data_IF_948086555894
#
_entry.id   IF_948086555894
#
_cell.length_a   1.000
_cell.length_b   1.000
_cell.length_c   1.000
_cell.angle_alpha   90.00
_cell.angle_beta   90.00
_cell.angle_gamma   90.00
#
_symmetry.space_group_name_H-M   'P 1'
#
loop_
_entity.id
_entity.type
_entity.pdbx_description
1 polymer ?
#
# COMPACT_ATOMS: atom_id res chain seq x y z
N UNK A 1 -16.79 -79.88 20.44
CA UNK A 1 -18.00 -78.82 20.39
C UNK A 1 -17.04 -78.24 19.82
N UNK A 2 -16.91 -78.10 18.50
CA UNK A 2 -16.01 -76.65 17.86
C UNK A 2 -16.77 -75.40 17.08
N UNK A 3 -16.62 -74.54 18.11
CA UNK A 3 -16.96 -73.26 18.02
C UNK A 3 -16.66 -72.60 16.19
N UNK A 4 -18.20 -72.45 15.65
CA UNK A 4 -17.78 -71.44 13.96
C UNK A 4 -17.16 -70.34 14.58
N UNK A 5 -16.30 -69.72 13.48
CA UNK A 5 -16.21 -68.02 13.38
C UNK A 5 -17.17 -67.59 12.97
N UNK A 6 -17.58 -66.69 13.52
CA UNK A 6 -18.59 -65.81 12.98
C UNK A 6 -17.94 -64.61 11.80
N UNK A 7 -18.33 -64.47 10.73
CA UNK A 7 -18.32 -63.58 9.06
C UNK A 7 -18.91 -62.28 9.77
N UNK A 8 -17.71 -61.99 9.90
CA UNK A 8 -17.56 -60.01 9.67
C UNK A 8 -17.97 -59.72 8.62
N UNK A 9 -19.17 -59.28 8.75
CA UNK A 9 -19.87 -58.43 7.57
C UNK A 9 -18.77 -57.60 6.69
N UNK A 10 -18.13 -57.30 5.89
CA UNK A 10 -17.89 -56.12 5.34
C UNK A 10 -18.80 -55.14 4.48
N UNK A 11 -19.02 -54.30 5.09
CA UNK A 11 -19.90 -53.14 4.51
C UNK A 11 -18.66 -52.38 3.69
N UNK A 12 -18.98 -52.25 2.39
CA UNK A 12 -18.72 -51.77 1.10
C UNK A 12 -19.12 -50.40 1.17
N UNK A 13 -17.98 -49.33 0.34
CA UNK A 13 -18.93 -48.18 0.75
C UNK A 13 -19.81 -48.05 -0.89
N UNK A 14 -20.71 -47.29 -0.42
CA UNK A 14 -21.58 -47.44 -1.67
C UNK A 14 -21.24 -46.08 -2.49
N UNK A 15 -21.45 -45.93 -4.14
CA UNK A 15 -21.41 -44.97 -5.03
C UNK A 15 -21.85 -43.97 -4.74
N UNK A 16 -23.06 -43.69 -3.92
CA UNK A 16 -23.83 -42.30 -3.38
C UNK A 16 -22.86 -41.91 -2.58
N UNK A 17 -22.44 -42.62 -1.12
CA UNK A 17 -21.61 -42.20 -0.53
C UNK A 17 -20.42 -41.11 -1.14
N UNK A 18 -19.52 -41.76 -1.82
CA UNK A 18 -18.43 -41.34 -2.72
C UNK A 18 -18.85 -40.26 -2.98
N UNK A 19 -19.90 -39.72 -3.57
CA UNK A 19 -20.61 -38.84 -4.60
C UNK A 19 -20.63 -37.65 -3.69
N UNK A 20 -21.24 -38.14 -2.68
CA UNK A 20 -21.71 -37.32 -1.46
C UNK A 20 -20.61 -36.58 -0.83
N UNK A 21 -19.46 -37.14 -0.53
CA UNK A 21 -18.23 -36.95 -0.30
C UNK A 21 -17.48 -35.98 -0.82
N UNK A 22 -17.65 -36.03 -2.31
CA UNK A 22 -16.66 -35.58 -3.41
C UNK A 22 -17.39 -34.42 -3.09
N UNK A 23 -19.10 -34.47 -3.38
CA UNK A 23 -19.79 -32.96 -3.11
C UNK A 23 -19.35 -32.35 -2.20
N UNK A 24 -19.26 -32.43 -1.01
CA UNK A 24 -19.31 -31.46 0.29
C UNK A 24 -17.54 -31.11 0.05
N UNK A 25 -16.75 -32.07 -0.01
CA UNK A 25 -15.00 -31.52 -0.21
C UNK A 25 -15.20 -30.56 -1.38
N UNK A 26 -15.75 -30.59 -2.64
CA UNK A 26 -15.98 -29.12 -3.54
C UNK A 26 -16.45 -28.07 -2.38
N UNK A 27 -17.67 -28.55 -2.04
CA UNK A 27 -18.34 -27.44 -1.37
C UNK A 27 -17.20 -26.72 -0.39
N UNK A 28 -16.56 -26.87 0.59
CA UNK A 28 -15.46 -26.97 1.37
C UNK A 28 -14.37 -26.15 0.63
N UNK A 29 -13.81 -26.40 -0.72
CA UNK A 29 -13.03 -26.07 -0.86
C UNK A 29 -13.57 -24.70 -1.80
N UNK A 30 -14.28 -24.49 -2.18
CA UNK A 30 -14.98 -22.93 -2.71
C UNK A 30 -15.52 -22.61 -1.45
N UNK A 31 -15.57 -22.72 -0.22
CA UNK A 31 -15.74 -21.91 0.41
C UNK A 31 -14.32 -21.48 1.36
N UNK A 32 -13.66 -22.02 1.30
CA UNK A 32 -12.41 -21.80 1.39
C UNK A 32 -11.63 -20.72 0.55
N UNK A 33 -11.79 -21.10 -0.92
CA UNK A 33 -10.89 -20.17 -2.06
C UNK A 33 -11.70 -18.71 -1.61
N UNK A 34 -13.23 -18.53 -1.40
CA UNK A 34 -13.76 -17.36 -1.44
C UNK A 34 -13.24 -16.55 0.01
N UNK A 35 -12.95 -17.21 1.38
CA UNK A 35 -12.69 -16.92 2.74
C UNK A 35 -11.23 -15.87 2.45
N UNK A 36 -10.54 -16.61 1.51
CA UNK A 36 -9.26 -16.28 1.28
C UNK A 36 -8.86 -15.22 0.42
N UNK A 37 -9.64 -14.72 -0.47
CA UNK A 37 -9.79 -13.65 -1.63
C UNK A 37 -9.24 -12.37 -0.24
N UNK A 38 -10.66 -11.82 0.19
CA UNK A 38 -10.36 -10.66 0.61
C UNK A 38 -9.26 -10.52 1.81
N UNK A 39 -8.94 -11.78 2.44
CA UNK A 39 -7.57 -11.57 3.44
C UNK A 39 -6.02 -11.21 2.44
N UNK A 40 -6.08 -11.64 1.30
CA UNK A 40 -4.61 -11.02 0.49
C UNK A 40 -4.77 -9.60 -0.22
N UNK A 41 -6.09 -8.91 -0.34
CA UNK A 41 -5.94 -7.55 -0.98
C UNK A 41 -5.99 -6.68 0.60
N UNK A 42 -6.14 -7.12 1.06
CA UNK A 42 -5.83 -6.23 3.03
C UNK A 42 -4.87 -6.38 3.53
N UNK A 43 -3.81 -7.26 3.05
CA UNK A 43 -2.58 -7.34 3.31
C UNK A 43 -1.80 -6.93 2.77
N UNK A 44 -1.80 -7.05 1.25
CA UNK A 44 -1.07 -6.32 0.52
C UNK A 44 -1.09 -5.02 0.44
N UNK A 45 -2.12 -3.95 0.85
CA UNK A 45 -2.26 -2.78 0.90
C UNK A 45 -2.16 -2.36 2.34
N UNK A 46 -1.65 -3.10 3.40
CA UNK A 46 -1.00 -2.71 4.09
C UNK A 46 0.34 -3.18 4.37
N UNK A 47 1.25 -3.96 3.57
CA UNK A 47 2.33 -4.10 3.01
C UNK A 47 2.75 -2.81 2.51
N UNK A 48 2.22 -2.13 1.54
CA UNK A 48 2.43 -1.08 0.58
C UNK A 48 2.39 -0.01 1.39
N UNK A 49 1.37 0.23 2.15
CA UNK A 49 1.48 1.40 3.44
C UNK A 49 2.55 1.06 3.97
N UNK A 50 3.18 0.24 5.02
CA UNK A 50 4.46 0.07 5.92
C UNK A 50 5.38 0.19 4.17
N UNK A 51 5.63 -0.08 3.71
CA UNK A 51 6.75 0.21 2.57
C UNK A 51 6.82 1.86 2.43
N UNK A 52 5.69 2.03 2.62
CA UNK A 52 5.81 3.79 2.36
C UNK A 52 6.81 4.64 3.69
N UNK A 53 5.91 4.06 5.03
CA UNK A 53 6.73 4.56 6.29
C UNK A 53 7.85 4.26 6.53
N UNK A 54 8.17 3.30 6.01
CA UNK A 54 9.78 2.78 6.40
C UNK A 54 10.64 3.49 5.47
N UNK A 55 9.97 3.63 4.06
CA UNK A 55 10.99 4.35 2.97
C UNK A 55 11.00 5.57 3.59
N UNK A 56 9.97 6.39 4.11
CA UNK A 56 9.82 7.46 4.49
C UNK A 56 10.77 7.98 5.63
N UNK A 57 10.93 7.13 6.61
CA UNK A 57 11.88 7.07 7.63
C UNK A 57 13.32 6.76 7.15
N UNK A 58 13.46 6.05 6.37
CA UNK A 58 14.53 5.96 5.97
C UNK A 58 15.04 7.45 4.53
N UNK A 59 14.59 7.87 4.26
CA UNK A 59 14.48 9.21 3.18
C UNK A 59 14.53 10.30 4.56
N UNK A 60 14.22 10.53 5.97
CA UNK A 60 14.61 11.22 6.99
C UNK A 60 15.60 10.87 7.03
N UNK A 61 16.35 9.91 7.78
CA UNK A 61 17.69 9.93 7.99
C UNK A 61 18.42 9.99 6.85
N UNK A 62 18.32 9.54 5.37
CA UNK A 62 19.19 10.42 4.72
C UNK A 62 19.45 12.24 4.53
N UNK A 63 17.91 12.83 4.75
CA UNK A 63 17.83 14.05 4.80
C UNK A 63 18.88 14.64 5.46
N UNK A 64 18.26 13.81 7.07
CA UNK A 64 19.06 14.47 7.96
C UNK A 64 20.69 14.79 8.07
N UNK A 65 21.12 12.93 7.36
CA UNK A 65 22.53 12.73 7.18
C UNK A 65 23.51 13.94 6.47
N UNK A 66 22.71 13.70 5.58
CA UNK A 66 23.45 14.78 3.74
C UNK A 66 22.92 16.07 4.06
N UNK A 67 22.36 16.61 5.15
CA UNK A 67 21.73 18.15 5.32
C UNK A 67 21.03 18.24 3.94
N UNK A 68 20.47 17.65 3.80
CA UNK A 68 19.47 18.03 2.24
C UNK A 68 18.52 18.07 2.41
N UNK A 69 17.73 18.54 1.64
CA UNK A 69 16.08 18.82 1.05
C UNK A 69 15.46 17.70 0.39
N UNK A 70 14.38 16.70 0.99
CA UNK A 70 14.11 15.58 0.21
C UNK A 70 12.83 15.86 -0.45
N UNK A 71 12.34 15.45 -1.46
CA UNK A 71 11.02 15.81 -2.25
C UNK A 71 10.45 14.86 -2.10
N UNK A 72 9.41 14.30 -2.24
CA UNK A 72 8.65 13.30 -2.59
C UNK A 72 7.23 13.51 -3.06
N UNK A 73 7.38 12.77 -4.36
CA UNK A 73 6.52 12.91 -5.10
C UNK A 73 5.36 11.71 -5.41
N UNK A 74 4.11 11.97 -5.30
CA UNK A 74 3.05 10.78 -5.33
C UNK A 74 2.28 11.06 -6.38
N UNK A 75 1.95 10.08 -6.94
CA UNK A 75 1.28 10.00 -7.94
C UNK A 75 0.34 8.80 -7.93
N UNK A 76 -1.57 9.40 -8.75
CA UNK A 76 -2.20 8.25 -8.09
C UNK A 76 -1.77 6.69 -8.07
N UNK A 77 -1.02 5.96 -8.92
CA UNK A 77 -0.26 4.41 -8.93
C UNK A 77 1.08 4.71 -7.98
N UNK A 78 1.50 5.75 -7.32
CA UNK A 78 2.72 5.29 -6.97
C UNK A 78 3.53 6.47 -6.04
N UNK A 79 5.09 6.56 -5.86
CA UNK A 79 5.82 7.54 -5.02
C UNK A 79 6.97 7.31 -5.55
N UNK A 80 7.68 8.25 -5.48
CA UNK A 80 9.09 9.14 -5.77
C UNK A 80 9.95 9.91 -5.16
N UNK A 81 11.19 9.12 -4.68
CA UNK A 81 11.67 10.37 -3.83
C UNK A 81 12.24 11.16 -4.85
N UNK A 82 12.70 12.02 -4.46
CA UNK A 82 13.66 13.54 -5.18
C UNK A 82 14.46 14.17 -4.13
N UNK A 83 15.95 14.44 -5.43
CA UNK A 83 16.69 15.38 -4.70
C UNK A 83 16.90 16.11 -4.99
N UNK A 84 16.84 18.15 -4.75
CA UNK A 84 17.06 19.10 -5.12
C UNK A 84 18.44 18.95 -5.47
N UNK A 85 18.90 19.33 -7.03
CA UNK A 85 20.43 19.49 -7.07
C UNK A 85 20.78 20.73 -6.86
N UNK A 86 22.04 21.40 -6.19
CA UNK A 86 22.17 22.36 -6.22
C UNK A 86 22.97 23.47 -6.87
N UNK A 87 23.15 22.72 -8.13
CA UNK A 87 23.51 23.78 -9.38
C UNK A 87 22.58 24.63 -9.94
N UNK A 88 21.47 23.57 -10.98
CA UNK A 88 20.93 24.10 -11.66
C UNK A 88 19.43 24.11 -10.70
N UNK A 89 18.83 24.18 -9.34
CA UNK A 89 17.82 23.82 -8.72
C UNK A 89 16.56 22.88 -8.91
N UNK A 90 16.63 22.19 -10.29
CA UNK A 90 16.31 20.90 -10.83
C UNK A 90 15.53 20.08 -9.44
N UNK A 91 14.53 19.36 -9.32
CA UNK A 91 14.60 17.85 -8.80
C UNK A 91 14.98 16.99 -9.60
N UNK A 92 15.42 15.90 -8.92
CA UNK A 92 16.06 14.52 -9.53
C UNK A 92 15.61 13.44 -8.67
N UNK A 93 15.10 12.85 -9.54
CA UNK A 93 14.67 11.62 -8.71
C UNK A 93 16.10 10.71 -7.91
N UNK A 94 15.56 10.62 -6.97
CA UNK A 94 16.77 9.77 -6.11
C UNK A 94 17.07 8.32 -6.42
N UNK A 95 18.00 8.15 -7.19
CA UNK A 95 18.97 6.77 -7.63
C UNK A 95 19.82 6.35 -6.85
N UNK A 96 20.30 6.50 -6.08
CA UNK A 96 21.46 6.37 -4.83
C UNK A 96 21.28 5.10 -4.24
N UNK A 97 20.23 4.87 -3.80
CA UNK A 97 19.85 4.15 -2.67
C UNK A 97 18.35 3.39 -3.63
N UNK A 98 18.82 1.76 -3.79
CA UNK A 98 17.66 1.02 -4.00
C UNK A 98 16.89 1.11 -3.40
N UNK A 99 16.49 1.04 -2.20
CA UNK A 99 15.53 0.97 -0.96
C UNK A 99 14.13 2.71 -1.42
N UNK A 100 14.79 3.92 -1.82
CA UNK A 100 14.25 5.14 -2.44
C UNK A 100 14.32 4.91 -3.98
N UNK A 101 14.39 4.00 -4.37
CA UNK A 101 13.42 4.31 -5.79
C UNK A 101 12.03 4.43 -6.02
N UNK A 102 11.95 4.44 -7.46
CA UNK A 102 10.59 4.91 -7.18
C UNK A 102 9.35 3.60 -7.25
N UNK A 103 8.52 3.81 -6.63
CA UNK A 103 7.82 2.63 -6.04
C UNK A 103 6.52 2.83 -6.93
N UNK A 104 5.41 1.21 -7.90
CA UNK A 104 4.48 1.73 -8.74
C UNK A 104 3.84 0.18 -7.86
N UNK A 105 2.52 0.82 -7.77
CA UNK A 105 1.35 -0.14 -7.34
C UNK A 105 0.79 -0.81 -8.08
N UNK A 106 -0.27 -1.27 -7.90
CA UNK A 106 -0.77 -2.43 -8.70
C UNK A 106 -2.19 -1.68 -9.13
N UNK A 107 -2.45 -2.51 -10.11
CA UNK A 107 -3.21 -1.36 -10.73
C UNK A 107 -4.59 -0.93 -10.29
N UNK A 108 -5.41 -2.54 -9.49
CA UNK A 108 -6.29 -2.41 -8.38
C UNK A 108 -6.05 -1.46 -7.43
N UNK A 109 -5.13 -0.77 -7.42
CA UNK A 109 -4.29 0.05 -6.26
C UNK A 109 -4.36 1.89 -6.44
N UNK A 110 -4.97 2.79 -5.50
CA UNK A 110 -4.29 4.28 -5.91
C UNK A 110 -4.31 4.98 -4.46
N UNK A 111 -3.44 5.82 -4.61
CA UNK A 111 -3.20 6.74 -3.65
C UNK A 111 -3.92 7.71 -3.68
N UNK A 112 -4.38 8.60 -2.80
CA UNK A 112 -4.71 9.85 -2.80
C UNK A 112 -4.17 11.25 -1.53
N UNK A 113 -3.82 11.87 -2.17
CA UNK A 113 -2.87 12.87 -0.87
C UNK A 113 -3.41 13.94 -0.87
N UNK A 114 -3.68 14.29 0.60
CA UNK A 114 -4.11 15.44 1.28
C UNK A 114 -2.55 16.01 1.94
N UNK A 115 -2.48 17.93 1.71
CA UNK A 115 -1.58 18.48 2.70
C UNK A 115 -2.51 19.23 3.90
N UNK A 116 -1.66 18.82 4.81
CA UNK A 116 -2.34 19.87 6.01
C UNK A 116 -1.38 21.12 5.72
N UNK A 117 -2.49 22.14 6.28
CA UNK A 117 -1.49 23.32 6.70
C UNK A 117 -1.34 24.31 5.30
N UNK A 118 -0.81 25.11 5.22
CA UNK A 118 -0.56 25.74 3.73
C UNK A 118 0.07 24.77 2.70
N UNK A 119 -0.40 23.74 2.36
CA UNK A 119 -0.11 23.52 0.77
C UNK A 119 0.25 24.34 -0.11
N UNK A 120 2.11 24.17 -0.74
CA UNK A 120 2.07 25.06 -1.31
C UNK A 120 1.55 24.89 -2.75
N UNK A 121 0.25 25.76 -3.20
CA UNK A 121 0.15 25.44 -4.66
C UNK A 121 0.73 26.02 -5.49
N UNK A 122 0.96 25.21 -6.24
CA UNK A 122 1.55 25.87 -7.34
C UNK A 122 0.23 26.98 -8.12
N UNK A 123 0.86 28.37 -8.33
CA UNK A 123 -0.77 28.98 -9.12
C UNK A 123 -1.14 28.06 -10.26
N UNK A 124 -2.69 28.02 -10.08
CA UNK A 124 -3.69 27.58 -11.10
C UNK A 124 -3.84 28.37 -12.30
N UNK A 125 -3.04 29.19 -12.54
CA UNK A 125 -3.61 30.27 -13.88
C UNK A 125 -2.01 30.01 -14.29
N UNK A 126 -2.51 29.45 -15.51
CA UNK A 126 -1.87 29.44 -16.79
C UNK A 126 -1.23 28.34 -17.48
N UNK A 127 -2.14 28.02 -18.71
CA UNK A 127 -2.04 26.71 -19.09
C UNK A 127 -0.68 26.90 -20.04
N UNK A 128 0.45 26.27 -20.03
CA UNK A 128 1.56 26.21 -20.72
C UNK A 128 2.21 24.73 -21.42
N UNK A 129 1.81 24.12 -21.98
CA UNK A 129 2.71 22.90 -21.77
C UNK A 129 3.65 22.38 -21.16
N UNK A 130 4.93 23.76 -21.06
CA UNK A 130 6.28 23.35 -20.13
C UNK A 130 5.91 23.65 -18.96
N UNK A 131 4.75 24.25 -18.48
CA UNK A 131 4.25 24.29 -16.84
C UNK A 131 4.23 23.02 -16.38
N UNK A 132 3.20 22.35 -17.35
CA UNK A 132 2.88 20.69 -17.08
C UNK A 132 3.95 19.78 -16.75
N UNK A 133 5.29 20.21 -17.69
CA UNK A 133 6.59 19.21 -17.62
C UNK A 133 6.87 19.48 -15.98
N UNK A 134 7.30 20.75 -16.20
CA UNK A 134 7.66 21.56 -14.44
C UNK A 134 6.85 21.17 -13.54
N UNK A 135 5.13 21.23 -13.31
CA UNK A 135 4.60 20.34 -12.38
C UNK A 135 4.42 18.95 -12.33
N UNK A 136 4.88 18.31 -13.68
CA UNK A 136 5.25 16.89 -13.38
C UNK A 136 6.55 16.70 -12.78
N UNK A 137 6.93 17.29 -12.31
CA UNK A 137 8.50 16.60 -12.44
C UNK A 137 8.98 17.63 -10.74
N UNK A 138 7.81 18.34 -9.97
CA UNK A 138 8.09 18.90 -8.59
C UNK A 138 6.89 18.03 -7.50
N UNK A 139 8.13 17.66 -6.53
CA UNK A 139 7.54 17.17 -5.37
C UNK A 139 6.24 17.98 -4.58
N UNK A 140 5.40 17.25 -4.28
CA UNK A 140 4.25 17.65 -3.06
C UNK A 140 4.80 17.40 -1.76
N UNK A 141 5.38 16.86 -1.35
CA UNK A 141 6.08 16.78 0.05
C UNK A 141 7.59 16.78 0.33
N UNK A 142 7.95 17.44 0.98
CA UNK A 142 9.14 17.65 1.59
C UNK A 142 9.77 17.20 3.23
N UNK A 143 11.13 16.55 3.46
CA UNK A 143 11.72 16.18 4.67
C UNK A 143 12.43 17.35 4.38
N UNK A 144 12.39 18.02 5.37
CA UNK A 144 14.02 19.05 5.70
C UNK A 144 14.92 18.31 6.32
N UNK A 145 16.19 19.33 6.40
CA UNK A 145 17.56 18.56 6.72
C UNK A 145 17.25 18.42 8.47
N UNK A 146 16.51 18.88 8.99
CA UNK A 146 16.54 18.65 10.45
C UNK A 146 15.48 17.51 10.79
N UNK A 147 14.83 16.34 9.79
CA UNK A 147 13.68 15.33 9.67
C UNK A 147 12.66 16.30 10.13
N UNK A 148 12.49 17.41 10.11
CA UNK A 148 10.68 17.47 9.60
C UNK A 148 10.23 17.47 8.25
N UNK A 149 8.91 17.11 8.80
CA UNK A 149 8.11 16.44 7.43
C UNK A 149 7.46 17.60 7.17
N UNK A 150 6.38 17.68 5.86
CA UNK A 150 5.48 18.21 5.28
C UNK A 150 4.18 17.48 6.02
N UNK A 151 3.37 18.13 6.77
CA UNK A 151 2.00 17.71 7.41
C UNK A 151 1.59 17.17 6.29
N UNK A 152 1.08 15.69 6.20
CA UNK A 152 -0.01 14.69 5.03
C UNK A 152 -0.66 13.94 5.48
N UNK A 153 -1.59 13.11 4.75
CA UNK A 153 -2.38 12.53 4.87
C UNK A 153 -2.22 11.63 3.56
N UNK A 154 -1.98 10.58 3.43
CA UNK A 154 -1.99 9.72 2.15
C UNK A 154 -2.84 8.56 2.72
N UNK A 155 -3.86 8.42 1.43
CA UNK A 155 -4.84 7.00 1.48
C UNK A 155 -4.39 6.45 0.62
N UNK A 156 -4.39 5.01 1.12
CA UNK A 156 -4.15 3.74 0.29
C UNK A 156 -5.55 3.42 -0.16
N UNK A 157 -5.81 3.22 -1.33
CA UNK A 157 -6.99 2.00 -1.38
C UNK A 157 -6.96 1.12 -2.76
N UNK A 158 -7.13 0.15 -2.35
CA UNK A 158 -7.57 -1.23 -3.02
C UNK A 158 -9.04 -1.70 -3.13
N UNK A 159 -9.24 -1.37 -4.82
CA UNK A 159 -10.48 -1.94 -5.12
C UNK A 159 -10.25 -3.53 -5.82
N UNK A 160 -11.04 -4.59 -5.13
CA UNK A 160 -10.95 -5.75 -5.52
C UNK A 160 -12.94 -5.94 -5.99
N UNK A 161 -13.01 -6.90 -6.69
CA UNK A 161 -14.35 -6.83 -7.41
C UNK A 161 -15.83 -6.84 -6.70
N UNK A 162 -15.26 -7.55 -4.94
CA UNK A 162 -16.70 -7.05 -4.16
C UNK A 162 -16.40 -6.18 -2.75
N UNK A 163 -14.89 -6.17 -2.98
CA UNK A 163 -14.60 -5.34 -1.61
C UNK A 163 -13.55 -4.14 -1.80
N UNK A 164 -13.56 -3.18 -1.27
CA UNK A 164 -12.87 -2.09 -1.29
C UNK A 164 -11.77 -2.38 0.35
N UNK A 165 -10.85 -2.20 0.12
CA UNK A 165 -9.53 -1.74 1.38
C UNK A 165 -9.14 -0.13 1.63
N UNK A 166 -8.81 0.09 2.43
CA UNK A 166 -8.23 1.47 2.60
C UNK A 166 -7.22 1.63 3.61
N UNK A 167 -6.72 1.82 3.72
CA UNK A 167 -5.57 2.54 4.69
C UNK A 167 -4.72 3.73 4.23
N UNK A 168 -4.68 4.73 5.88
CA UNK A 168 -4.00 5.47 5.90
C UNK A 168 -3.08 5.80 6.57
N UNK A 169 -1.94 6.71 5.77
CA UNK A 169 -0.72 7.28 6.35
C UNK A 169 -0.73 8.58 6.44
N UNK A 170 -0.94 8.89 7.89
CA UNK A 170 -0.53 10.63 8.14
C UNK A 170 0.66 10.77 9.17
N UNK A 171 1.18 11.82 8.26
CA UNK A 171 2.61 12.43 8.86
C UNK A 171 2.24 13.83 9.24
N UNK A 172 3.26 13.83 10.45
CA UNK A 172 3.12 15.29 11.42
C UNK A 172 3.97 15.96 10.50
N UNK A 173 4.21 17.77 11.32
CA UNK A 173 5.56 18.20 11.53
C UNK A 173 6.81 18.16 11.75
N UNK A 174 6.53 17.32 12.67
CA UNK A 174 7.89 16.22 14.00
C UNK A 174 8.40 15.49 13.11
N UNK A 175 7.91 14.79 11.62
CA UNK A 175 7.90 13.50 11.38
C UNK A 175 7.74 12.22 11.91
N UNK A 176 6.82 12.27 12.57
CA UNK A 176 6.30 10.81 13.14
C UNK A 176 5.22 10.67 11.48
N UNK A 177 4.89 9.48 11.95
CA UNK A 177 4.34 8.41 11.06
C UNK A 177 3.48 7.66 11.60
N UNK A 178 1.91 7.78 11.26
CA UNK A 178 1.07 6.96 11.77
C UNK A 178 0.22 5.94 10.64
N UNK A 179 0.13 4.99 10.61
CA UNK A 179 -0.49 4.06 10.24
C UNK A 179 -2.07 3.76 10.50
N UNK A 180 -3.32 4.16 9.93
CA UNK A 180 -4.96 4.22 10.41
C UNK A 180 -5.16 2.87 9.79
N UNK A 181 -6.26 2.15 9.84
CA UNK A 181 -7.37 1.68 9.24
C UNK A 181 -8.49 2.50 9.12
N UNK A 182 -8.84 2.78 7.49
CA UNK A 182 -10.21 3.24 6.84
C UNK A 182 -11.37 3.05 8.02
N UNK A 183 -11.52 2.07 8.48
CA UNK A 183 -12.42 2.22 9.66
C UNK A 183 -12.52 3.11 11.08
N UNK A 184 -11.09 3.85 11.11
CA UNK A 184 -10.75 4.87 12.51
C UNK A 184 -10.56 5.88 12.32
N UNK A 185 -11.07 6.43 11.24
CA UNK A 185 -11.10 7.77 10.99
C UNK A 185 -12.90 8.17 11.47
N UNK A 186 -13.52 7.45 11.38
CA UNK A 186 -14.91 7.45 11.70
C UNK A 186 -15.08 8.12 13.29
N UNK A 187 -14.62 8.32 14.19
CA UNK A 187 -13.85 8.46 15.44
C UNK A 187 -13.67 9.40 16.13
N UNK A 188 -13.59 10.49 15.21
CA UNK A 188 -13.17 11.84 15.66
C UNK A 188 -14.11 12.51 15.29
#
# INVERSE_FOLDING_TARGET
MKAAPSARRQSGFTLLEVLLVAMLMGLVATAVTLSMGGARGDRELDKQARRLMATLQLAQEYAVMDGRLVGIRVEDNGWQFMQRQAKDRKWLALTGDKQLGPVQLAENMTLALELEGFGWQPDSDEKTEQKRDEKERTPQLFIFPGGELSPFVLTFTQQDDDARYTRIVKGDEFGRLTLLTGDEEVSE
#
